data_IF_056115012066
#
_entry.id   IF_056115012066
#
_cell.length_a   1.000
_cell.length_b   1.000
_cell.length_c   1.000
_cell.angle_alpha   90.00
_cell.angle_beta   90.00
_cell.angle_gamma   90.00
#
_symmetry.space_group_name_H-M   'P 1'
#
loop_
_entity.id
_entity.type
_entity.pdbx_description
1 polymer ?
#
# COMPACT_ATOMS: atom_id res chain seq x y z
N UNK A 1 4.21 4.20 1.88
CA UNK A 1 2.89 3.69 1.78
C UNK A 1 2.29 5.07 1.75
N UNK A 2 1.69 5.46 0.23
CA UNK A 2 0.96 6.62 0.05
C UNK A 2 -0.81 6.43 -0.18
N UNK A 3 -0.96 5.58 1.06
CA UNK A 3 -2.78 5.56 1.13
C UNK A 3 -2.72 5.45 2.58
N UNK A 4 -4.20 5.74 3.01
CA UNK A 4 -4.76 5.54 5.03
C UNK A 4 -5.71 4.05 4.75
N UNK A 5 -5.15 3.48 5.60
CA UNK A 5 -5.62 2.04 6.05
C UNK A 5 -5.57 2.08 7.77
N UNK A 6 -6.56 1.86 8.38
CA UNK A 6 -6.53 1.73 10.19
C UNK A 6 -5.78 2.73 10.47
N UNK A 7 -5.46 2.45 11.57
CA UNK A 7 -3.99 3.74 11.84
C UNK A 7 -2.82 4.52 11.21
N UNK A 8 -2.75 4.12 10.03
CA UNK A 8 -2.18 4.53 9.70
C UNK A 8 -2.84 5.69 8.90
N UNK A 9 -2.88 6.81 8.54
CA UNK A 9 -3.84 8.28 8.39
C UNK A 9 -3.06 9.20 8.05
N UNK A 10 -3.33 9.48 6.72
CA UNK A 10 -2.60 10.45 5.87
C UNK A 10 -3.10 11.23 5.24
N UNK A 11 -2.79 13.11 5.21
CA UNK A 11 -4.15 13.99 4.99
C UNK A 11 -3.66 14.38 3.30
N UNK A 12 -2.13 14.02 3.29
CA UNK A 12 -2.46 13.95 1.58
C UNK A 12 -2.85 12.49 0.83
N UNK A 13 -2.89 11.41 0.98
CA UNK A 13 -3.65 10.27 0.60
C UNK A 13 -4.39 9.54 1.60
N UNK A 14 -5.92 10.62 1.76
CA UNK A 14 -7.18 9.89 2.84
C UNK A 14 -7.67 8.58 2.27
N UNK A 15 -7.76 8.16 1.19
CA UNK A 15 -8.43 7.00 0.96
C UNK A 15 -7.67 5.78 0.73
N UNK A 16 -8.09 4.47 0.94
CA UNK A 16 -7.20 3.13 0.85
C UNK A 16 -7.23 2.79 -0.47
N UNK A 17 -5.88 2.26 -1.18
CA UNK A 17 -6.04 2.21 -2.08
C UNK A 17 -5.51 0.33 -2.84
N UNK A 18 -6.75 -0.31 -2.88
CA UNK A 18 -6.47 -1.74 -2.65
C UNK A 18 -6.47 -2.65 -4.48
N UNK A 19 -6.61 -3.33 -4.79
CA UNK A 19 -6.21 -4.02 -5.91
C UNK A 19 -7.95 -3.94 -6.93
N UNK A 20 -8.70 -3.39 -6.31
CA UNK A 20 -9.97 -3.09 -6.85
C UNK A 20 -10.72 -2.23 -5.85
N UNK A 21 -11.59 -1.27 -6.84
CA UNK A 21 -12.10 -0.43 -5.90
C UNK A 21 -13.82 -0.95 -5.08
N UNK A 22 -13.65 -1.08 -4.24
CA UNK A 22 -14.50 -2.06 -3.53
C UNK A 22 -15.83 -0.99 -2.76
N UNK A 23 -15.72 -0.04 -3.25
CA UNK A 23 -16.80 0.82 -3.07
C UNK A 23 -17.79 0.83 -3.93
N UNK A 24 -17.28 -0.09 -5.30
CA UNK A 24 -18.55 -0.34 -6.66
C UNK A 24 -18.28 -1.89 -6.88
N UNK A 25 -19.54 -2.43 -7.67
CA UNK A 25 -19.61 -3.66 -7.76
C UNK A 25 -18.13 -4.08 -8.96
N UNK A 26 -17.56 -4.88 -8.51
CA UNK A 26 -16.69 -5.97 -9.40
C UNK A 26 -16.67 -5.97 -10.56
N UNK A 27 -18.27 -6.41 -11.05
CA UNK A 27 -17.76 -7.00 -12.26
C UNK A 27 -17.10 -5.76 -13.46
N UNK A 28 -16.73 -6.32 -13.96
CA UNK A 28 -15.66 -5.28 -15.16
C UNK A 28 -14.74 -4.57 -14.17
N UNK A 29 -14.36 -4.68 -13.10
CA UNK A 29 -12.80 -4.38 -12.26
C UNK A 29 -12.03 -4.97 -12.83
N UNK A 30 -10.81 -4.25 -14.02
CA UNK A 30 -9.76 -5.46 -13.96
C UNK A 30 -8.76 -5.28 -12.22
N UNK A 31 -8.18 -6.27 -12.02
CA UNK A 31 -6.95 -6.00 -10.55
C UNK A 31 -6.04 -5.09 -11.01
N UNK A 32 -5.50 -4.36 -10.30
CA UNK A 32 -4.79 -3.43 -10.50
C UNK A 32 -3.77 -4.50 -10.02
N UNK A 33 -1.96 -3.95 -10.88
CA UNK A 33 -1.12 -4.92 -10.41
C UNK A 33 -0.76 -4.93 -9.10
N UNK A 34 0.73 -5.29 -8.69
CA UNK A 34 1.03 -5.60 -7.31
C UNK A 34 1.41 -4.58 -6.19
N UNK A 35 2.56 -3.76 -7.59
CA UNK A 35 3.01 -2.90 -7.26
C UNK A 35 2.24 -0.98 -7.61
N UNK A 36 0.92 -1.45 -7.86
CA UNK A 36 0.18 -0.65 -8.05
C UNK A 36 -0.98 -0.37 -7.17
N UNK A 37 -0.93 -1.08 -6.41
CA UNK A 37 -1.77 -1.03 -5.07
C UNK A 37 -1.01 -0.99 -3.24
N UNK A 38 -1.93 -0.78 -2.59
CA UNK A 38 -1.00 -0.72 -1.26
C UNK A 38 -1.66 -1.78 -0.41
N UNK A 39 -2.68 -3.10 -0.60
CA UNK A 39 -3.24 -3.79 0.03
C UNK A 39 -1.95 -5.08 0.23
N UNK A 40 -0.97 -4.68 0.53
CA UNK A 40 0.35 -5.67 0.56
C UNK A 40 1.05 -5.49 1.96
N UNK A 41 1.31 -6.58 2.73
CA UNK A 41 2.51 -5.94 3.61
C UNK A 41 3.48 -5.29 3.72
N UNK A 42 4.40 -4.52 5.02
CA UNK A 42 5.31 -3.88 4.53
C UNK A 42 6.73 -4.61 5.10
N UNK A 43 7.08 -4.87 4.47
CA UNK A 43 8.76 -6.09 5.08
C UNK A 43 10.01 -5.01 4.78
N UNK A 44 10.39 -4.47 6.38
CA UNK A 44 11.43 -3.81 6.43
C UNK A 44 13.32 -4.48 6.94
N UNK A 45 14.07 -4.48 6.33
CA UNK A 45 15.33 -4.69 6.54
C UNK A 45 15.92 -3.64 7.30
N UNK A 46 17.19 -3.12 7.83
CA UNK A 46 17.81 -2.08 8.17
C UNK A 46 19.34 -2.72 8.26
N UNK A 47 20.33 -2.30 7.17
CA UNK A 47 21.50 -2.13 7.57
C UNK A 47 21.92 -1.53 9.05
N UNK A 48 22.37 -2.61 9.98
CA UNK A 48 23.41 -2.06 11.30
C UNK A 48 24.42 -1.20 11.08
N UNK A 49 24.95 -1.17 9.91
CA UNK A 49 26.19 -0.36 9.85
C UNK A 49 25.90 1.08 9.62
N UNK A 50 24.87 1.52 8.32
CA UNK A 50 25.08 2.47 7.49
C UNK A 50 23.44 3.25 8.86
N UNK A 51 22.40 2.37 8.85
CA UNK A 51 21.23 2.76 9.54
C UNK A 51 19.85 2.76 7.87
N UNK A 52 20.87 2.62 7.15
CA UNK A 52 19.98 2.26 5.78
C UNK A 52 18.53 1.37 5.67
N UNK A 53 17.70 1.91 5.21
CA UNK A 53 16.34 0.80 5.45
C UNK A 53 15.80 0.60 4.31
N UNK A 54 15.80 -0.76 4.20
CA UNK A 54 15.39 -0.96 2.71
C UNK A 54 13.97 -1.26 3.27
N UNK A 55 12.80 -1.05 2.11
CA UNK A 55 11.39 -1.82 2.14
C UNK A 55 11.12 -2.66 0.80
N UNK A 56 10.28 -3.73 1.25
CA UNK A 56 9.88 -4.76 0.13
C UNK A 56 8.60 -5.19 0.43
N UNK A 57 7.40 -5.28 -0.50
CA UNK A 57 6.12 -5.19 -0.49
C UNK A 57 5.60 -6.75 -1.06
#
# INVERSE_FOLDING_TARGET
RKESRGAHAREDFKDRHDEFDYSKPLENQEPQPMEEHWRKHTLSSVDLKSGDVKLWY
#
